data_IF_830789975481
#
_entry.id   IF_830789975481
#
_cell.length_a   1.000
_cell.length_b   1.000
_cell.length_c   1.000
_cell.angle_alpha   90.00
_cell.angle_beta   90.00
_cell.angle_gamma   90.00
#
_symmetry.space_group_name_H-M   'P 1'
#
loop_
_entity.id
_entity.type
_entity.pdbx_description
1 polymer ?
#
# COMPACT_ATOMS: atom_id res chain seq x y z
N UNK A 1 27.42 -13.24 11.59
CA UNK A 1 26.65 -11.88 11.17
C UNK A 1 26.01 -12.06 9.40
N UNK A 2 24.50 -12.44 9.99
CA UNK A 2 24.18 -12.00 8.81
C UNK A 2 23.74 -10.92 8.36
N UNK A 3 23.85 -10.83 6.63
CA UNK A 3 23.95 -9.66 6.22
C UNK A 3 22.22 -9.49 6.19
N UNK A 4 21.29 -8.61 6.56
CA UNK A 4 20.32 -8.02 6.28
C UNK A 4 20.61 -7.43 4.96
N UNK A 5 19.56 -8.66 4.01
CA UNK A 5 19.63 -7.71 2.35
C UNK A 5 18.33 -6.73 2.84
N UNK A 6 18.41 -5.37 3.49
CA UNK A 6 17.49 -4.19 3.29
C UNK A 6 17.06 -4.02 2.07
N UNK A 7 15.83 -4.36 1.78
CA UNK A 7 15.40 -3.35 0.55
C UNK A 7 15.01 -2.01 0.69
N UNK A 8 15.75 -1.19 0.35
CA UNK A 8 15.85 0.28 0.43
C UNK A 8 14.01 0.58 -0.23
N UNK A 9 13.42 0.56 0.45
CA UNK A 9 12.65 2.02 0.79
C UNK A 9 12.73 2.54 1.72
N UNK A 10 13.10 3.85 1.11
CA UNK A 10 13.54 5.07 2.52
C UNK A 10 12.78 5.39 3.68
N UNK A 11 10.75 5.07 3.05
CA UNK A 11 10.15 5.05 4.07
C UNK A 11 9.04 4.73 3.17
N UNK A 12 8.78 3.08 3.40
CA UNK A 12 7.28 2.49 2.37
C UNK A 12 6.27 3.66 3.49
N UNK A 13 4.95 4.38 2.79
CA UNK A 13 3.76 4.42 3.61
C UNK A 13 3.82 3.87 4.52
N UNK A 14 3.91 4.19 5.79
CA UNK A 14 3.99 3.50 7.07
C UNK A 14 2.16 2.95 7.04
N UNK A 15 2.35 1.84 7.33
CA UNK A 15 1.17 1.02 7.27
C UNK A 15 0.63 1.38 8.61
N UNK A 16 -0.79 2.20 8.68
CA UNK A 16 -1.89 2.68 9.69
C UNK A 16 -2.32 1.24 10.41
N UNK A 17 -2.14 1.85 11.61
CA UNK A 17 -2.87 0.72 12.36
C UNK A 17 -4.44 1.25 12.92
N UNK A 18 -4.96 0.70 12.51
CA UNK A 18 -6.59 1.54 12.74
C UNK A 18 -7.01 2.12 13.78
N UNK A 19 -6.77 1.34 15.10
CA UNK A 19 -7.05 2.61 16.03
C UNK A 19 -6.45 3.71 16.55
N UNK A 20 -5.25 3.83 15.62
CA UNK A 20 -4.78 5.56 15.81
C UNK A 20 -4.67 6.32 14.77
N UNK A 21 -5.06 5.63 13.44
CA UNK A 21 -5.79 6.09 12.35
C UNK A 21 -6.93 5.35 11.10
N UNK A 22 -8.07 5.94 11.65
CA UNK A 22 -9.25 5.37 11.29
C UNK A 22 -9.26 4.92 9.47
N UNK A 23 -9.54 3.92 9.37
CA UNK A 23 -8.91 3.72 7.35
C UNK A 23 -10.76 4.49 7.15
N UNK A 24 -10.26 5.52 5.98
CA UNK A 24 -11.47 6.15 4.81
C UNK A 24 -12.25 4.88 4.63
N UNK A 25 -13.63 5.75 4.73
CA UNK A 25 -15.08 4.68 3.54
C UNK A 25 -14.77 4.74 2.44
N UNK A 26 -15.20 3.64 2.00
CA UNK A 26 -15.85 3.51 0.93
C UNK A 26 -14.55 3.88 -0.38
N UNK A 27 -13.51 4.01 -0.12
CA UNK A 27 -12.23 3.95 -1.02
C UNK A 27 -11.55 2.50 -0.92
N UNK A 28 -10.60 2.26 -1.92
CA UNK A 28 -10.09 0.97 -1.80
C UNK A 28 -8.40 1.51 -1.50
N UNK A 29 -7.86 0.56 -0.75
CA UNK A 29 -6.55 0.61 0.40
C UNK A 29 -5.84 -0.56 0.27
N UNK A 30 -4.84 -0.57 0.36
CA UNK A 30 -3.77 -1.89 0.66
C UNK A 30 -3.81 -1.67 2.39
N UNK A 31 -4.41 -3.20 2.37
CA UNK A 31 -4.64 -3.28 3.69
C UNK A 31 -4.01 -4.89 4.12
N UNK A 32 -2.92 -5.10 5.23
CA UNK A 32 -2.64 -6.27 5.59
C UNK A 32 -3.51 -7.18 6.58
N UNK A 33 -3.68 -8.21 6.18
CA UNK A 33 -4.61 -8.79 7.63
C UNK A 33 -3.63 -9.52 8.62
N UNK A 34 -4.78 -10.01 9.70
CA UNK A 34 -3.58 -10.77 11.03
C UNK A 34 -2.21 -11.70 9.91
N UNK A 35 -2.40 -12.38 9.45
CA UNK A 35 -1.36 -13.38 8.96
C UNK A 35 -0.66 -12.99 7.94
N UNK A 36 -0.68 -11.72 7.86
CA UNK A 36 0.58 -11.32 7.21
C UNK A 36 0.05 -10.88 5.72
N UNK A 37 -1.09 -11.06 4.85
CA UNK A 37 -1.12 -11.06 3.82
C UNK A 37 -1.67 -10.04 3.20
N UNK A 38 -1.65 -9.12 1.85
CA UNK A 38 -1.37 -8.06 1.66
C UNK A 38 -2.91 -8.67 0.85
N UNK A 39 -3.89 -7.25 1.13
CA UNK A 39 -4.98 -7.50 0.52
C UNK A 39 -5.32 -5.90 -0.44
N UNK A 40 -5.87 -6.12 -1.19
CA UNK A 40 -6.33 -4.56 -2.18
C UNK A 40 -8.58 -4.30 -1.81
N UNK A 41 -8.96 -3.45 -1.30
CA UNK A 41 -9.98 -3.48 -0.88
C UNK A 41 -10.39 -2.50 -0.01
N UNK A 42 -12.13 -2.30 -0.03
CA UNK A 42 -12.63 -1.30 0.84
C UNK A 42 -12.72 -1.64 2.33
N UNK A 43 -12.03 -1.02 3.56
CA UNK A 43 -11.95 -1.72 4.85
C UNK A 43 -13.67 -2.41 4.96
N UNK A 44 -13.41 -3.89 5.50
CA UNK A 44 -13.77 -4.90 5.69
C UNK A 44 -14.49 -4.15 7.53
N UNK A 45 -15.88 -4.91 7.55
CA UNK A 45 -16.43 -4.31 8.55
C UNK A 45 -16.23 -5.58 9.71
N UNK A 46 -15.29 -6.27 9.02
CA UNK A 46 -15.50 -7.42 10.36
C UNK A 46 -14.14 -7.21 10.68
N UNK A 47 -13.01 -6.61 10.49
CA UNK A 47 -12.00 -5.86 11.22
C UNK A 47 -10.86 -6.96 11.27
N UNK A 48 -11.28 -7.62 10.91
CA UNK A 48 -9.95 -8.65 10.07
C UNK A 48 -8.18 -7.89 9.79
N UNK A 49 -8.47 -6.96 9.66
CA UNK A 49 -7.31 -6.21 8.88
C UNK A 49 -6.44 -5.67 9.81
N UNK A 50 -5.55 -6.11 10.11
CA UNK A 50 -4.59 -5.76 10.82
C UNK A 50 -3.79 -4.40 10.75
N UNK A 51 -3.85 -3.87 9.57
CA UNK A 51 -3.31 -2.31 9.25
C UNK A 51 -3.39 -1.81 7.70
N UNK A 52 -3.58 -0.73 7.35
CA UNK A 52 -4.09 -0.16 5.87
C UNK A 52 -3.10 0.87 5.53
N UNK A 53 -3.01 1.18 4.29
CA UNK A 53 -2.39 2.54 3.83
C UNK A 53 -3.38 2.62 2.39
N UNK A 54 -2.97 4.28 2.08
CA UNK A 54 -3.90 4.35 0.38
C UNK A 54 -3.62 3.96 -0.44
N UNK A 55 -3.79 3.75 -1.26
CA UNK A 55 -3.16 3.26 -2.76
C UNK A 55 -2.22 4.41 -3.22
N UNK A 56 -1.14 3.49 -3.44
CA UNK A 56 -0.38 4.15 -4.19
C UNK A 56 -0.66 5.55 -5.62
N UNK A 57 -0.02 6.28 -5.64
CA UNK A 57 -0.28 6.74 -6.50
C UNK A 57 0.98 7.03 -7.56
N UNK A 58 0.93 6.67 -9.23
CA UNK A 58 2.29 7.00 -9.78
C UNK A 58 2.13 8.49 -10.11
N UNK A 59 3.72 8.94 -9.95
CA UNK A 59 4.06 10.22 -10.40
C UNK A 59 3.71 10.62 -11.74
N UNK A 60 3.41 12.05 -12.06
CA UNK A 60 2.95 12.09 -13.39
C UNK A 60 4.60 11.98 -14.25
N UNK A 61 5.98 12.01 -14.06
CA UNK A 61 6.57 11.87 -14.16
C UNK A 61 7.03 10.20 -14.83
N UNK A 62 6.54 8.90 -13.85
CA UNK A 62 6.54 7.97 -14.39
C UNK A 62 5.48 7.29 -14.78
N UNK A 63 4.37 7.97 -14.75
CA UNK A 63 3.36 7.78 -15.88
C UNK A 63 4.07 8.14 -17.71
N UNK A 64 4.57 9.55 -17.59
CA UNK A 64 4.78 9.60 -18.86
C UNK A 64 6.22 9.11 -19.95
N UNK A 65 6.88 8.48 -18.68
CA UNK A 65 7.80 7.89 -18.84
C UNK A 65 7.31 6.00 -19.42
N UNK A 66 5.94 5.67 -18.34
CA UNK A 66 5.82 4.87 -19.04
C UNK A 66 4.28 4.40 -20.50
N UNK A 67 4.31 5.59 -21.03
CA UNK A 67 3.60 6.30 -22.15
C UNK A 67 4.70 6.11 -23.08
N UNK A 68 6.20 6.92 -23.09
CA UNK A 68 6.62 6.43 -23.54
C UNK A 68 7.24 5.27 -23.99
N UNK A 69 7.68 4.08 -23.20
CA UNK A 69 8.10 2.98 -22.98
C UNK A 69 6.46 2.44 -23.74
N UNK A 70 5.30 2.39 -24.29
CA UNK A 70 4.52 2.41 -24.78
C UNK A 70 3.89 1.06 -23.68
N UNK A 71 3.53 0.97 -22.42
CA UNK A 71 3.73 0.85 -21.62
C UNK A 71 2.07 1.00 -20.97
N UNK A 72 1.36 2.09 -21.17
CA UNK A 72 0.14 2.42 -20.98
C UNK A 72 -0.03 2.89 -21.79
N UNK A 73 -1.74 2.87 -22.11
CA UNK A 73 -2.85 3.39 -22.93
C UNK A 73 -2.98 5.06 -22.96
#
# INVERSE_FOLDING_TARGET
MKKEIGYIAERLPDFRHPVDDPPPKGVSLLMINESGVLIKGPWPADDRMACWQPLPKMSEELKERLYREGRLK
#
